data_IF_108526529416
#
_entry.id   IF_108526529416
#
_cell.length_a   1.000
_cell.length_b   1.000
_cell.length_c   1.000
_cell.angle_alpha   90.00
_cell.angle_beta   90.00
_cell.angle_gamma   90.00
#
_symmetry.space_group_name_H-M   'P 1'
#
loop_
_entity.id
_entity.type
_entity.pdbx_description
1 polymer ?
#
# COMPACT_ATOMS: atom_id res chain seq x y z
N UNK A 1 4.50 24.58 -10.58
CA UNK A 1 3.82 23.12 -10.49
C UNK A 1 4.33 23.02 -9.40
N UNK A 2 5.85 22.61 -8.97
CA UNK A 2 5.88 22.25 -7.86
C UNK A 2 5.32 22.99 -6.35
N UNK A 3 5.19 24.08 -6.46
CA UNK A 3 5.10 24.54 -5.35
C UNK A 3 3.24 24.75 -4.66
N UNK A 4 2.97 24.11 -5.91
CA UNK A 4 1.02 23.89 -6.26
C UNK A 4 1.34 22.31 -4.74
N UNK A 5 1.66 21.53 -5.13
CA UNK A 5 2.13 19.70 -4.23
C UNK A 5 2.95 20.39 -3.16
N UNK A 6 3.41 21.25 -2.20
CA UNK A 6 4.06 21.58 -1.40
C UNK A 6 2.57 21.73 -0.36
N UNK A 7 1.69 22.74 -0.90
CA UNK A 7 0.75 23.14 -0.32
C UNK A 7 -0.64 22.44 0.22
N UNK A 8 -0.66 20.80 -0.55
CA UNK A 8 -1.91 20.20 -0.32
C UNK A 8 -1.12 18.89 0.91
N UNK A 9 -2.23 19.03 2.01
CA UNK A 9 -1.55 17.97 2.75
C UNK A 9 -1.91 16.89 2.73
N UNK A 10 -0.81 15.73 3.13
CA UNK A 10 -1.28 14.22 2.94
C UNK A 10 -1.11 14.04 0.79
N UNK A 11 -0.58 14.72 0.36
CA UNK A 11 -0.71 14.27 -0.96
C UNK A 11 1.09 14.19 -1.23
N UNK A 12 1.15 13.11 -1.82
CA UNK A 12 2.99 12.21 -2.31
C UNK A 12 2.75 13.16 -3.50
N UNK A 13 3.94 14.01 -4.53
CA UNK A 13 4.11 13.64 -5.69
C UNK A 13 5.60 13.84 -6.28
N UNK A 14 5.65 12.64 -7.08
CA UNK A 14 7.00 12.36 -7.71
C UNK A 14 6.31 12.70 -9.32
N UNK A 15 7.60 12.67 -10.00
CA UNK A 15 8.11 12.68 -11.10
C UNK A 15 9.30 11.86 -11.85
N UNK A 16 9.20 10.67 -12.96
CA UNK A 16 10.20 10.16 -12.98
C UNK A 16 10.10 10.20 -14.60
N UNK A 17 11.82 10.35 -15.39
CA UNK A 17 12.19 10.14 -16.99
C UNK A 17 11.93 9.11 -17.26
N UNK A 18 12.04 9.16 -18.41
CA UNK A 18 11.99 7.80 -19.58
C UNK A 18 12.37 6.43 -19.36
N UNK A 19 13.78 6.44 -18.20
CA UNK A 19 14.52 5.45 -17.85
C UNK A 19 14.29 5.23 -16.38
N UNK A 20 13.23 5.53 -16.05
CA UNK A 20 12.10 5.62 -14.86
C UNK A 20 13.28 6.27 -13.37
N UNK A 21 13.81 7.29 -13.42
CA UNK A 21 14.77 8.14 -12.78
C UNK A 21 14.03 8.99 -11.85
N UNK A 22 14.15 8.91 -10.37
CA UNK A 22 13.51 10.04 -10.12
C UNK A 22 13.92 11.87 -10.56
N UNK A 23 12.30 12.67 -11.11
CA UNK A 23 13.14 13.38 -11.35
C UNK A 23 12.87 15.04 -10.62
N UNK A 24 11.58 14.60 -9.42
CA UNK A 24 11.10 15.70 -8.63
C UNK A 24 10.46 14.96 -7.74
N UNK A 25 10.16 15.43 -6.49
CA UNK A 25 9.37 14.61 -5.75
C UNK A 25 8.64 15.77 -4.66
N UNK A 26 7.66 16.08 -3.87
CA UNK A 26 7.36 17.08 -2.94
C UNK A 26 7.93 16.30 -1.99
N UNK A 27 8.18 17.55 -0.84
CA UNK A 27 8.33 17.28 0.50
C UNK A 27 7.77 15.74 1.29
N UNK A 28 6.78 15.70 0.92
CA UNK A 28 5.74 14.29 1.69
C UNK A 28 6.29 12.68 1.08
N UNK A 29 6.80 12.77 -0.51
CA UNK A 29 7.02 12.11 -1.09
C UNK A 29 8.61 11.95 -0.35
N UNK A 30 9.36 12.86 -0.19
CA UNK A 30 10.65 12.55 -0.03
C UNK A 30 11.01 12.03 1.38
N UNK A 31 10.12 12.12 2.34
CA UNK A 31 9.67 12.05 4.10
C UNK A 31 9.48 10.17 3.51
N UNK A 32 8.34 10.00 3.01
CA UNK A 32 7.87 8.82 2.82
C UNK A 32 8.94 8.09 2.19
N UNK A 33 10.07 8.39 1.33
CA UNK A 33 11.08 7.40 0.66
C UNK A 33 12.41 7.85 2.09
N UNK A 34 12.03 8.33 3.31
CA UNK A 34 12.81 8.32 4.06
C UNK A 34 14.61 8.94 4.41
N UNK A 35 13.83 9.93 3.45
CA UNK A 35 15.07 10.83 2.80
C UNK A 35 14.77 12.35 3.62
N UNK A 36 15.64 12.94 3.51
CA UNK A 36 15.43 14.62 4.48
C UNK A 36 15.10 15.51 3.24
N UNK A 37 15.79 15.55 2.08
CA UNK A 37 16.07 16.25 1.15
C UNK A 37 15.47 16.01 -0.45
N UNK A 38 15.02 16.73 -0.98
CA UNK A 38 15.10 16.38 -2.54
C UNK A 38 16.19 16.05 -2.80
N UNK A 39 17.27 16.75 -3.26
CA UNK A 39 18.53 16.06 -3.53
C UNK A 39 19.10 14.73 -3.74
N UNK A 40 18.70 14.37 -2.50
CA UNK A 40 18.90 12.42 -2.26
C UNK A 40 17.91 11.78 -3.14
N UNK A 41 16.55 12.31 -3.67
CA UNK A 41 15.87 11.75 -3.93
C UNK A 41 16.26 11.81 -5.42
N UNK A 42 16.47 12.53 -5.73
CA UNK A 42 16.81 13.03 -7.72
C UNK A 42 18.11 11.86 -8.10
N UNK A 43 17.57 10.99 -9.38
CA UNK A 43 18.40 10.28 -10.23
C UNK A 43 17.99 9.04 -9.85
N UNK A 44 17.60 8.49 -8.02
CA UNK A 44 17.23 7.51 -8.11
C UNK A 44 16.48 7.11 -8.37
N UNK A 45 16.11 5.53 -8.48
CA UNK A 45 15.07 4.33 -9.05
C UNK A 45 14.32 3.72 -7.68
N UNK A 46 13.09 3.42 -7.75
CA UNK A 46 12.41 2.51 -6.57
C UNK A 46 13.19 1.16 -5.94
N UNK A 47 14.35 1.11 -6.68
CA UNK A 47 15.41 -0.37 -6.23
C UNK A 47 16.27 0.63 -5.22
N UNK A 48 16.11 2.05 -5.20
CA UNK A 48 17.57 2.63 -4.25
C UNK A 48 16.74 2.36 -2.90
N UNK A 49 15.20 3.27 -3.11
CA UNK A 49 14.50 3.44 -2.13
C UNK A 49 13.74 2.58 -1.22
N UNK A 50 12.62 1.20 -2.11
CA UNK A 50 11.69 0.13 -1.60
C UNK A 50 12.50 -0.94 -1.82
N UNK A 51 11.51 -2.22 -1.32
CA UNK A 51 12.00 -3.66 -1.68
C UNK A 51 12.02 -3.35 -2.90
N UNK A 52 13.01 -4.71 -3.14
CA UNK A 52 13.00 -5.32 -4.59
C UNK A 52 11.31 -5.37 -5.31
N UNK A 53 10.48 -6.29 -4.47
CA UNK A 53 9.17 -6.57 -4.83
C UNK A 53 8.60 -5.29 -5.16
N UNK A 54 8.35 -4.59 -4.42
CA UNK A 54 7.43 -3.06 -4.70
C UNK A 54 8.00 -2.63 -5.78
N UNK A 55 9.69 -2.47 -5.40
CA UNK A 55 10.01 -1.74 -6.45
C UNK A 55 10.18 -2.23 -8.09
N UNK A 56 10.05 -3.38 -8.16
CA UNK A 56 9.46 -4.32 -9.82
C UNK A 56 8.31 -4.21 -10.23
N UNK A 57 7.13 -4.01 -8.66
CA UNK A 57 5.60 -3.53 -8.94
C UNK A 57 5.50 -1.85 -9.89
N UNK A 58 6.39 -1.06 -9.13
CA UNK A 58 5.91 0.39 -9.22
C UNK A 58 6.62 0.35 -10.55
N UNK A 59 7.96 -0.46 -11.40
CA UNK A 59 8.50 -0.09 -12.25
C UNK A 59 7.47 -0.54 -13.45
N UNK A 60 6.64 -1.91 -13.25
CA UNK A 60 6.04 -2.79 -14.34
C UNK A 60 4.90 -1.48 -14.43
N UNK A 61 4.25 -0.73 -13.67
CA UNK A 61 3.23 0.18 -13.72
C UNK A 61 3.41 1.08 -14.29
N UNK A 62 5.24 1.72 -14.05
CA UNK A 62 5.60 2.75 -15.41
C UNK A 62 5.82 2.79 -16.51
N UNK A 63 6.48 1.57 -16.77
CA UNK A 63 7.18 0.80 -17.90
C UNK A 63 5.74 0.62 -18.76
N UNK A 64 4.53 0.08 -18.12
CA UNK A 64 3.29 0.09 -18.75
C UNK A 64 2.94 1.56 -19.57
N UNK A 65 2.66 2.85 -18.58
CA UNK A 65 2.29 4.38 -18.87
C UNK A 65 3.44 4.40 -19.79
N UNK A 66 4.39 4.36 -19.89
CA UNK A 66 6.07 4.87 -20.93
C UNK A 66 5.13 3.71 -22.34
N UNK A 67 5.04 2.94 -22.39
CA UNK A 67 4.69 2.27 -23.56
C UNK A 67 3.34 2.05 -24.23
N UNK A 68 2.42 2.70 -23.35
CA UNK A 68 1.00 2.85 -24.23
C UNK A 68 0.32 4.21 -23.99
N UNK A 69 1.14 5.53 -23.03
CA UNK A 69 0.67 6.26 -23.22
C UNK A 69 -0.55 6.65 -22.29
N UNK A 70 -1.18 5.86 -21.35
CA UNK A 70 -2.17 5.96 -20.92
C UNK A 70 -2.50 5.80 -19.51
N UNK A 71 -2.68 7.13 -18.80
CA UNK A 71 -3.00 6.88 -17.32
C UNK A 71 -2.75 5.35 -16.72
N UNK A 72 -3.10 5.57 -15.31
CA UNK A 72 -3.12 4.65 -14.05
C UNK A 72 -4.01 5.61 -13.55
N UNK A 73 -5.12 5.27 -12.92
CA UNK A 73 -6.06 6.06 -12.23
C UNK A 73 -6.73 5.35 -10.61
N UNK A 74 -6.58 5.98 -9.83
CA UNK A 74 -7.42 4.96 -8.60
C UNK A 74 -7.30 3.91 -8.56
N UNK A 75 -5.46 3.56 -8.58
CA UNK A 75 -4.96 2.14 -8.41
C UNK A 75 -5.02 2.36 -6.97
N UNK A 76 -5.84 1.25 -6.00
CA UNK A 76 -5.26 1.22 -4.47
C UNK A 76 -4.42 0.25 -4.25
N UNK A 77 -3.38 0.58 -3.11
CA UNK A 77 -2.45 -0.39 -3.10
C UNK A 77 -2.03 -0.70 -1.71
N UNK A 78 -1.37 -1.60 -1.57
CA UNK A 78 -0.77 -1.63 0.34
C UNK A 78 0.74 -1.56 0.21
N UNK A 79 1.28 -0.79 1.02
CA UNK A 79 2.80 -0.54 1.00
C UNK A 79 3.06 0.22 2.56
N UNK A 80 4.04 0.04 3.13
CA UNK A 80 4.42 0.74 4.34
C UNK A 80 4.68 2.55 4.11
N UNK A 81 3.90 3.05 5.10
CA UNK A 81 4.08 4.79 5.20
C UNK A 81 5.42 5.06 6.11
N UNK A 82 5.62 5.63 5.99
CA UNK A 82 7.67 6.29 6.74
C UNK A 82 8.11 5.52 7.65
N UNK A 83 6.60 4.97 8.78
CA UNK A 83 7.30 4.33 10.01
C UNK A 83 7.49 2.72 9.66
N UNK A 84 7.19 2.73 8.48
CA UNK A 84 7.23 1.66 8.09
C UNK A 84 6.01 0.13 8.04
N UNK A 85 4.77 0.91 8.57
CA UNK A 85 3.51 0.61 8.77
C UNK A 85 2.73 0.90 7.39
N UNK A 86 2.32 -0.47 7.16
CA UNK A 86 1.43 -0.68 5.56
C UNK A 86 -0.14 0.13 6.09
N UNK A 87 -0.04 1.38 5.06
CA UNK A 87 -1.17 2.01 4.88
C UNK A 87 -1.69 1.92 3.84
N UNK A 88 -3.35 2.14 3.22
CA UNK A 88 -3.97 2.17 2.11
C UNK A 88 -3.59 3.25 1.65
N UNK A 89 -3.43 3.27 0.15
CA UNK A 89 -2.91 4.54 -0.74
C UNK A 89 -3.65 4.18 -1.91
N UNK A 90 -4.23 4.96 -2.36
CA UNK A 90 -4.77 5.75 -4.02
C UNK A 90 -4.02 6.26 -4.69
N UNK A 91 -3.24 5.69 -5.72
CA UNK A 91 -2.43 6.15 -6.35
C UNK A 91 -2.53 6.46 -8.02
N UNK A 92 -2.40 7.58 -8.32
CA UNK A 92 -2.79 8.23 -9.82
C UNK A 92 -1.06 8.29 -10.64
N UNK A 93 -1.52 7.82 -11.63
CA UNK A 93 -0.11 8.13 -12.29
C UNK A 93 -0.49 8.72 -13.99
N UNK A 94 0.32 9.87 -14.36
CA UNK A 94 -0.04 10.33 -15.82
C UNK A 94 1.05 10.32 -16.77
N UNK A 95 1.12 9.83 -17.89
CA UNK A 95 2.70 10.12 -18.88
C UNK A 95 2.67 11.66 -18.95
N UNK A 96 4.02 12.38 -19.11
CA UNK A 96 4.11 13.60 -19.75
C UNK A 96 5.00 13.58 -20.69
N UNK A 97 4.43 14.42 -21.68
CA UNK A 97 4.86 14.35 -23.22
C UNK A 97 5.69 15.99 -23.04
N UNK A 98 6.96 15.65 -23.93
CA UNK A 98 7.33 16.36 -24.91
C UNK A 98 6.86 17.70 -25.90
N UNK A 99 7.08 18.76 -26.03
CA UNK A 99 6.78 19.56 -26.80
C UNK A 99 6.50 18.61 -28.12
N UNK A 100 6.87 17.71 -28.74
CA UNK A 100 6.75 17.25 -30.13
C UNK A 100 5.68 15.60 -29.65
N UNK A 101 5.10 15.80 -28.66
CA UNK A 101 4.51 14.69 -28.04
C UNK A 101 4.85 13.44 -27.91
N UNK A 102 5.93 13.51 -28.06
CA UNK A 102 6.89 12.35 -27.57
C UNK A 102 6.53 11.75 -25.68
N UNK A 103 6.66 10.87 -25.28
CA UNK A 103 6.68 10.54 -23.94
C UNK A 103 7.94 10.53 -23.29
N UNK A 104 8.04 11.81 -22.09
CA UNK A 104 8.89 12.45 -21.46
C UNK A 104 9.79 11.61 -20.33
N UNK A 105 8.47 10.91 -20.12
CA UNK A 105 8.43 10.69 -19.14
C UNK A 105 7.01 10.35 -18.02
N UNK A 106 6.77 10.16 -17.18
CA UNK A 106 5.36 10.31 -16.25
C UNK A 106 5.85 10.86 -14.37
N UNK A 107 4.35 10.90 -14.13
CA UNK A 107 4.30 11.97 -12.51
C UNK A 107 3.55 10.81 -12.30
N UNK A 108 3.30 10.56 -10.85
CA UNK A 108 2.23 10.05 -10.26
C UNK A 108 2.15 10.75 -8.32
N UNK A 109 0.69 10.81 -8.31
CA UNK A 109 -0.08 11.73 -7.08
C UNK A 109 -0.53 10.26 -6.50
N UNK A 110 0.31 10.29 -4.98
CA UNK A 110 -0.31 9.12 -3.97
C UNK A 110 -0.69 10.07 -2.70
N UNK A 111 -2.21 9.08 -2.36
CA UNK A 111 -2.54 9.76 -1.52
C UNK A 111 -2.83 8.23 -0.67
N UNK A 112 -3.20 9.40 1.04
CA UNK A 112 -4.03 7.98 1.91
C UNK A 112 -5.30 7.74 1.40
N UNK A 113 -5.74 6.74 1.28
CA UNK A 113 -6.67 5.84 0.68
C UNK A 113 -8.06 6.06 1.74
N UNK A 114 -8.81 7.03 2.16
CA UNK A 114 -9.83 7.27 2.61
C UNK A 114 -11.03 6.76 1.77
N UNK A 115 -12.28 6.14 2.44
CA UNK A 115 -13.38 5.98 1.71
C UNK A 115 -14.49 5.97 2.10
N UNK A 116 -15.78 7.19 2.00
CA UNK A 116 -16.66 6.90 2.55
C UNK A 116 -17.19 5.45 2.42
N UNK A 117 -17.92 5.68 3.21
CA UNK A 117 -18.66 3.63 3.30
C UNK A 117 -19.98 4.05 4.19
N UNK A 118 -20.88 3.28 3.47
CA UNK A 118 -22.24 3.38 4.20
C UNK A 118 -22.22 2.79 5.02
N UNK A 119 -23.44 3.31 6.13
CA UNK A 119 -23.64 2.46 7.70
C UNK A 119 -23.53 0.89 7.62
N UNK A 120 -23.92 0.25 6.54
CA UNK A 120 -24.15 -1.00 6.93
C UNK A 120 -22.68 -1.52 6.36
N UNK A 121 -21.97 -1.01 5.51
CA UNK A 121 -20.70 -1.78 5.36
C UNK A 121 -19.35 -1.35 5.90
N UNK A 122 -20.04 0.06 6.44
CA UNK A 122 -19.26 0.10 7.85
C UNK A 122 -18.67 -0.56 8.87
N UNK A 123 -20.28 -1.19 9.79
CA UNK A 123 -20.53 -2.21 10.40
C UNK A 123 -19.81 -3.33 10.44
N UNK A 124 -19.82 -3.98 9.01
CA UNK A 124 -18.93 -4.92 8.46
C UNK A 124 -17.72 -4.72 8.70
N UNK A 125 -16.70 -3.50 7.97
CA UNK A 125 -15.80 -3.33 8.27
C UNK A 125 -15.12 -3.10 10.11
N UNK A 126 -15.54 -2.96 10.68
CA UNK A 126 -15.45 -2.73 12.02
C UNK A 126 -15.87 -4.05 12.18
N UNK A 127 -16.24 -4.59 12.14
CA UNK A 127 -16.55 -6.03 12.75
C UNK A 127 -15.34 -6.65 12.26
N UNK A 128 -15.22 -7.15 10.80
CA UNK A 128 -13.44 -7.66 10.63
C UNK A 128 -12.39 -7.10 11.07
N UNK A 129 -12.37 -5.59 11.26
CA UNK A 129 -11.37 -5.07 11.87
C UNK A 129 -11.45 -5.61 13.25
N UNK A 130 -12.28 -5.46 13.98
CA UNK A 130 -12.21 -6.10 15.70
C UNK A 130 -11.64 -7.66 15.57
N UNK A 131 -12.18 -8.56 15.00
CA UNK A 131 -11.79 -10.21 14.51
C UNK A 131 -11.67 -10.45 13.15
N UNK A 132 -10.68 -10.01 12.88
CA UNK A 132 -9.48 -10.18 11.84
C UNK A 132 -8.79 -11.43 12.06
N UNK A 133 -8.40 -11.89 13.41
CA UNK A 133 -7.50 -13.21 13.59
C UNK A 133 -7.99 -14.20 13.65
N UNK A 134 -9.58 -14.08 14.06
CA UNK A 134 -10.39 -15.33 13.79
C UNK A 134 -11.43 -16.01 12.53
N UNK A 135 -12.01 -17.08 12.50
CA UNK A 135 -12.42 -17.67 11.05
C UNK A 135 -13.57 -16.78 11.04
N UNK A 136 -13.73 -15.61 9.80
CA UNK A 136 -14.74 -15.32 9.88
C UNK A 136 -15.58 -15.96 8.61
N UNK A 137 -16.89 -16.11 9.12
CA UNK A 137 -18.16 -16.81 7.92
C UNK A 137 -18.33 -15.85 7.31
N UNK A 138 -18.52 -15.46 6.21
CA UNK A 138 -18.96 -14.31 5.13
C UNK A 138 -20.18 -14.41 4.96
N UNK A 139 -20.96 -15.72 5.33
CA UNK A 139 -22.58 -15.46 5.57
C UNK A 139 -22.67 -14.99 6.51
N UNK A 140 -22.35 -15.54 7.45
CA UNK A 140 -23.19 -14.89 8.66
C UNK A 140 -23.00 -13.17 8.71
N UNK A 141 -21.76 -12.70 8.62
CA UNK A 141 -21.36 -11.34 7.91
C UNK A 141 -22.38 -10.68 7.43
N UNK A 142 -22.64 -10.91 6.28
CA UNK A 142 -23.23 -10.23 5.31
C UNK A 142 -24.53 -10.81 5.74
N UNK A 143 -25.24 -11.58 6.61
CA UNK A 143 -26.29 -12.11 6.95
C UNK A 143 -27.11 -11.08 8.17
N UNK A 144 -25.71 -10.57 8.95
CA UNK A 144 -26.19 -9.65 10.25
C UNK A 144 -26.33 -8.10 9.41
N UNK A 145 -25.31 -7.82 8.19
CA UNK A 145 -25.42 -6.58 7.70
C UNK A 145 -26.81 -6.28 6.86
N UNK A 146 -27.81 -7.37 6.57
CA UNK A 146 -28.84 -7.16 6.05
C UNK A 146 -28.53 -7.50 4.37
N UNK A 147 -27.38 -8.36 4.38
CA UNK A 147 -27.13 -8.52 2.66
C UNK A 147 -27.08 -9.88 2.85
N UNK A 148 -26.72 -10.10 0.91
CA UNK A 148 -26.44 -11.35 0.37
C UNK A 148 -24.60 -11.83 0.54
N UNK A 149 -24.14 -12.43 0.21
CA UNK A 149 -23.21 -12.70 0.26
C UNK A 149 -22.54 -11.81 -1.39
N UNK A 150 -23.30 -12.09 -2.12
CA UNK A 150 -22.97 -11.67 -3.46
C UNK A 150 -22.93 -9.24 -3.35
N UNK A 151 -23.62 -9.51 -2.74
CA UNK A 151 -23.91 -8.23 -2.25
C UNK A 151 -22.74 -7.50 -1.25
N UNK A 152 -22.15 -7.76 -0.40
CA UNK A 152 -21.03 -7.76 0.40
C UNK A 152 -20.23 -7.74 -0.51
N UNK A 153 -19.66 -8.87 -1.23
CA UNK A 153 -18.54 -9.01 -2.19
C UNK A 153 -18.36 -7.78 -3.33
N UNK A 154 -19.62 -7.28 -4.02
CA UNK A 154 -20.07 -6.15 -5.00
C UNK A 154 -19.55 -5.07 -4.13
N UNK A 155 -19.82 -4.71 -2.66
CA UNK A 155 -19.36 -3.69 -1.97
C UNK A 155 -18.15 -3.26 -1.98
N UNK A 156 -17.53 -4.61 -1.31
CA UNK A 156 -16.45 -4.76 -1.08
C UNK A 156 -15.59 -4.23 -2.26
N UNK A 157 -16.00 -4.73 -3.66
CA UNK A 157 -14.90 -4.27 -4.77
C UNK A 157 -15.39 -3.45 -5.22
N UNK A 158 -16.21 -2.44 -4.79
CA UNK A 158 -16.38 -1.12 -5.36
C UNK A 158 -15.62 -0.23 -4.64
N UNK A 159 -15.61 -0.65 -3.24
CA UNK A 159 -15.22 0.50 -2.25
C UNK A 159 -13.75 0.29 -1.97
N UNK A 160 -13.53 -1.17 -1.92
CA UNK A 160 -12.39 -1.35 -1.52
C UNK A 160 -11.70 -2.11 -2.39
N UNK A 161 -11.79 -1.97 -3.49
CA UNK A 161 -11.20 -2.54 -5.00
C UNK A 161 -10.49 -4.14 -4.16
N UNK A 162 -11.27 -5.36 -3.51
CA UNK A 162 -10.54 -5.96 -3.00
C UNK A 162 -11.98 -6.81 -2.78
N UNK A 163 -11.89 -8.37 -2.37
CA UNK A 163 -13.39 -8.78 -1.36
C UNK A 163 -12.99 -8.97 0.24
N UNK A 164 -13.97 -9.05 0.59
CA UNK A 164 -14.14 -9.03 2.37
C UNK A 164 -12.85 -10.47 2.42
N UNK A 165 -12.75 -11.52 2.08
CA UNK A 165 -11.65 -12.20 2.30
C UNK A 165 -9.98 -11.91 2.11
N UNK A 166 -9.61 -11.20 1.09
CA UNK A 166 -8.96 -10.34 1.11
C UNK A 166 -8.37 -9.40 1.93
N UNK A 167 -9.65 -8.63 1.88
CA UNK A 167 -9.27 -7.85 3.56
C UNK A 167 -9.15 -8.09 4.54
N UNK A 168 -9.83 -9.15 4.93
CA UNK A 168 -9.37 -9.27 6.37
C UNK A 168 -8.09 -9.89 5.98
N UNK A 169 -7.09 -10.60 5.15
CA UNK A 169 -5.87 -10.86 4.77
C UNK A 169 -4.82 -9.81 4.88
N UNK A 170 -5.29 -9.16 4.12
CA UNK A 170 -4.53 -7.58 4.95
C UNK A 170 -4.47 -6.85 5.99
N UNK A 171 -5.40 -6.68 7.23
CA UNK A 171 -5.79 -6.48 7.66
C UNK A 171 -4.65 -7.29 8.82
N UNK A 172 -4.59 -8.78 8.94
CA UNK A 172 -3.36 -9.59 9.11
C UNK A 172 -2.45 -9.07 9.12
N UNK A 173 -1.72 -9.13 7.64
CA UNK A 173 -0.39 -8.83 7.89
C UNK A 173 -0.23 -7.17 8.11
N UNK A 174 -1.16 -6.43 7.77
CA UNK A 174 -1.31 -4.93 9.11
C UNK A 174 -0.67 -4.71 10.37
N UNK A 175 -1.56 -5.82 10.98
CA UNK A 175 -1.59 -6.27 12.08
C UNK A 175 -0.04 -6.93 12.66
N UNK A 176 0.66 -7.53 11.63
CA UNK A 176 2.05 -8.64 12.13
C UNK A 176 3.11 -7.46 11.71
N UNK A 177 2.77 -6.54 10.82
CA UNK A 177 3.37 -5.50 10.14
C UNK A 177 3.62 -4.69 11.56
N UNK A 178 2.80 -3.83 12.31
CA UNK A 178 2.81 -3.22 13.72
C UNK A 178 3.63 -4.07 14.60
N UNK A 179 3.24 -5.18 14.83
CA UNK A 179 3.48 -5.91 16.01
C UNK A 179 5.65 -6.28 15.92
N UNK A 180 6.14 -6.58 14.19
CA UNK A 180 7.13 -6.74 13.92
C UNK A 180 8.27 -5.28 14.22
N UNK A 181 7.42 -3.95 14.45
CA UNK A 181 8.31 -2.61 14.59
C UNK A 181 7.98 -2.36 15.51
N UNK A 182 7.38 -2.84 16.70
CA UNK A 182 7.21 -2.69 17.81
C UNK A 182 8.01 -3.42 19.03
N UNK A 183 7.59 -4.72 18.56
CA UNK A 183 7.61 -5.80 19.49
C UNK A 183 9.03 -6.85 19.31
N UNK A 184 9.32 -7.37 20.57
CA UNK A 184 10.46 -8.78 19.97
C UNK A 184 9.67 -9.97 20.33
N UNK A 185 8.52 -9.96 19.96
CA UNK A 185 8.17 -11.44 20.03
C UNK A 185 8.28 -12.14 18.88
N UNK A 186 8.41 -13.76 19.12
CA UNK A 186 8.79 -14.51 18.32
C UNK A 186 7.86 -14.22 16.97
N UNK A 187 8.44 -14.50 15.65
CA UNK A 187 7.76 -14.64 14.68
C UNK A 187 6.72 -15.84 13.88
N UNK A 188 7.09 -16.62 14.79
CA UNK A 188 6.05 -17.80 15.03
C UNK A 188 4.74 -17.63 15.68
N UNK A 189 4.85 -16.81 16.96
CA UNK A 189 4.13 -16.72 17.67
C UNK A 189 2.88 -15.17 17.52
N UNK A 190 3.88 -14.44 16.72
CA UNK A 190 2.99 -13.32 15.61
C UNK A 190 2.04 -13.73 14.61
N UNK A 191 2.59 -14.71 14.03
CA UNK A 191 1.66 -15.33 13.00
C UNK A 191 0.45 -16.08 13.71
N UNK A 192 0.67 -16.79 14.50
CA UNK A 192 -0.73 -17.24 15.28
C UNK A 192 -1.47 -16.03 15.36
N UNK A 193 -1.13 -15.21 16.23
CA UNK A 193 -1.87 -13.89 16.90
C UNK A 193 -2.71 -13.34 15.98
N UNK A 194 -2.03 -13.42 14.59
CA UNK A 194 -2.68 -12.52 13.47
C UNK A 194 -3.45 -13.53 13.09
N UNK A 195 -3.65 -15.01 13.36
CA UNK A 195 -4.92 -15.72 13.19
C UNK A 195 -4.24 -16.71 11.59
N UNK A 196 -2.96 -16.62 11.58
CA UNK A 196 -2.87 -17.90 10.69
C UNK A 196 -2.52 -19.28 11.30
N UNK A 197 -2.90 -20.57 10.39
CA UNK A 197 -2.37 -21.77 11.23
C UNK A 197 -1.18 -21.82 11.46
N UNK A 198 -0.49 -21.83 10.63
CA UNK A 198 1.52 -22.23 10.55
C UNK A 198 2.31 -20.80 10.42
N UNK A 199 3.18 -21.07 10.40
CA UNK A 199 4.27 -19.34 10.30
C UNK A 199 4.48 -19.92 8.92
N UNK A 200 4.40 -21.10 8.16
CA UNK A 200 5.11 -21.36 6.85
C UNK A 200 3.88 -20.62 6.27
N UNK A 201 2.70 -20.85 6.07
CA UNK A 201 1.82 -19.88 5.34
C UNK A 201 2.11 -18.27 5.46
N UNK A 202 2.05 -18.04 6.69
CA UNK A 202 2.05 -16.69 7.37
C UNK A 202 3.46 -16.02 6.57
N UNK A 203 4.48 -16.84 6.24
CA UNK A 203 5.59 -15.88 6.12
C UNK A 203 5.62 -15.91 4.40
N UNK A 204 4.96 -16.79 4.03
CA UNK A 204 4.81 -16.84 2.56
C UNK A 204 3.92 -15.58 2.29
N UNK A 205 2.84 -15.89 2.88
CA UNK A 205 1.92 -14.54 2.74
C UNK A 205 2.39 -12.95 2.83
N UNK A 206 2.92 -12.92 3.77
CA UNK A 206 3.44 -11.79 4.49
C UNK A 206 4.22 -11.26 3.31
N UNK A 207 5.23 -12.39 2.39
CA UNK A 207 6.31 -11.92 1.91
C UNK A 207 5.77 -11.54 -0.20
N UNK A 208 4.97 -12.23 -0.11
CA UNK A 208 3.87 -12.13 -1.24
C UNK A 208 3.03 -10.44 -1.18
N UNK A 209 2.85 -10.41 0.08
CA UNK A 209 2.24 -8.97 -0.18
C UNK A 209 3.12 -7.72 0.36
N UNK A 210 3.86 -8.20 1.40
CA UNK A 210 5.14 -6.76 1.65
C UNK A 210 5.94 -6.65 0.91
N UNK A 211 6.40 -7.60 -0.03
CA UNK A 211 7.83 -7.97 -0.83
C UNK A 211 9.10 -8.78 0.11
N UNK A 212 9.16 -8.25 1.12
CA UNK A 212 10.65 -9.12 1.70
C UNK A 212 9.72 -9.84 3.07
N UNK A 213 10.83 -10.95 3.66
CA UNK A 213 10.35 -11.54 4.58
C UNK A 213 9.94 -10.98 6.07
N UNK A 214 9.33 -11.78 6.72
CA UNK A 214 8.81 -11.11 8.14
C UNK A 214 10.27 -10.90 9.07
N UNK A 215 11.08 -11.19 9.17
CA UNK A 215 12.34 -11.37 9.75
C UNK A 215 13.37 -10.34 9.11
N UNK A 216 13.11 -10.20 7.50
CA UNK A 216 14.30 -8.70 7.04
C UNK A 216 13.07 -7.56 7.34
N UNK A 217 11.64 -7.50 7.33
CA UNK A 217 11.11 -6.55 7.53
C UNK A 217 11.53 -5.92 9.17
N UNK A 218 11.33 -6.27 9.92
CA UNK A 218 12.07 -6.34 11.37
C UNK A 218 13.03 -5.60 11.32
N UNK A 219 14.12 -6.31 10.88
CA UNK A 219 15.35 -5.74 10.99
C UNK A 219 15.49 -4.35 10.23
N UNK A 220 14.47 -3.81 9.31
CA UNK A 220 14.56 -2.84 8.58
C UNK A 220 13.93 -1.81 9.52
N UNK A 221 13.08 -2.09 10.18
CA UNK A 221 11.96 -0.94 10.48
C UNK A 221 11.64 -1.12 12.32
N UNK A 222 12.53 -2.23 13.24
CA UNK A 222 11.98 -2.34 14.55
C UNK A 222 12.62 -0.80 14.67
N UNK A 223 12.04 -0.60 16.10
CA UNK A 223 12.46 0.79 16.88
C UNK A 223 12.36 0.31 18.22
N UNK A 224 13.17 0.78 19.35
CA UNK A 224 13.00 0.45 20.36
C UNK A 224 12.17 1.16 20.91
N UNK A 225 11.66 1.15 21.72
CA UNK A 225 10.44 2.07 22.58
C UNK A 225 11.53 2.72 23.57
N UNK A 226 11.46 4.06 23.36
CA UNK A 226 12.38 4.74 24.62
C UNK A 226 11.78 4.89 25.99
#
# INVERSE_FOLDING_TARGET
MRDLFECLPNLMYFAKDSQLRLMAGNRAFVHHCGLEQESELLGKRDHDLFTPQMAEKFAQDDRQILRTGKPINEMVELFPNEMGVPEWYSTDKIPLFTRSGEIAGLCGLVRSYRVEVDDALQSVTERLTRDFAIKNSMSDIAKEAGMSVRQLERKFQSVYKTSPSQYVMRLRILRACEMLTIGRQPVTSIALEVGFYDHSAFSRKFSEMIGESPRAYRKRYYREEE
#
